data_IF_618411264408
#
_entry.id   IF_618411264408
#
_cell.length_a   1.000
_cell.length_b   1.000
_cell.length_c   1.000
_cell.angle_alpha   90.00
_cell.angle_beta   90.00
_cell.angle_gamma   90.00
#
_symmetry.space_group_name_H-M   'P 1'
#
loop_
_entity.id
_entity.type
_entity.pdbx_description
1 polymer ?
#
# COMPACT_ATOMS: atom_id res chain seq x y z
N UNK A 1 9.16 1.04 11.43
CA UNK A 1 9.50 1.22 9.94
C UNK A 1 10.89 1.26 9.24
N UNK A 2 11.31 0.50 8.10
CA UNK A 2 12.74 1.14 7.87
C UNK A 2 12.66 1.34 6.34
N UNK A 3 13.05 2.62 6.51
CA UNK A 3 12.37 3.25 5.02
C UNK A 3 14.39 3.30 4.11
N UNK A 4 13.43 3.42 2.79
CA UNK A 4 14.50 3.40 1.69
C UNK A 4 15.19 4.14 1.18
N UNK A 5 15.92 5.48 1.35
CA UNK A 5 17.14 6.39 1.20
C UNK A 5 16.39 6.58 0.15
N UNK A 6 16.72 5.87 -1.05
CA UNK A 6 15.57 5.83 -2.54
C UNK A 6 15.06 6.35 -2.86
N UNK A 7 13.95 6.30 -2.24
CA UNK A 7 12.48 6.19 -2.28
C UNK A 7 11.83 7.94 -1.80
N UNK A 8 11.21 8.75 -2.00
CA UNK A 8 11.19 9.63 -1.41
C UNK A 8 9.83 9.35 -0.07
N UNK A 9 10.38 9.78 1.74
CA UNK A 9 10.06 9.34 2.11
C UNK A 9 8.32 9.34 2.87
N UNK A 10 7.50 10.65 2.27
CA UNK A 10 6.42 10.14 2.10
C UNK A 10 5.62 9.62 1.30
N UNK A 11 6.27 9.33 0.01
CA UNK A 11 5.60 8.24 -0.80
C UNK A 11 5.61 6.79 -0.43
N UNK A 12 6.80 6.34 0.75
CA UNK A 12 6.60 5.30 1.60
C UNK A 12 5.73 5.29 2.81
N UNK A 13 5.55 6.50 3.71
CA UNK A 13 4.52 6.75 4.58
C UNK A 13 2.72 6.44 3.72
N UNK A 14 3.05 6.90 2.04
CA UNK A 14 1.41 6.58 1.76
C UNK A 14 1.08 5.02 1.35
N UNK A 15 2.16 4.23 0.58
CA UNK A 15 2.40 2.73 0.81
C UNK A 15 1.93 2.04 1.89
N UNK A 16 2.54 2.88 3.04
CA UNK A 16 2.41 2.41 4.22
C UNK A 16 0.57 2.43 4.55
N UNK A 17 0.43 3.49 4.37
CA UNK A 17 -1.48 3.46 4.71
C UNK A 17 -2.42 2.69 3.91
N UNK A 18 -1.58 2.38 2.91
CA UNK A 18 -2.51 2.07 1.64
C UNK A 18 -2.65 0.49 1.83
N UNK A 19 -1.08 -0.19 2.65
CA UNK A 19 -1.37 -1.47 3.25
C UNK A 19 -2.52 -1.68 4.41
N UNK A 20 -1.98 -0.41 5.36
CA UNK A 20 -2.81 -0.81 6.60
C UNK A 20 -4.52 -1.03 6.12
N UNK A 21 -5.42 -0.27 4.88
CA UNK A 21 -6.16 0.04 4.62
C UNK A 21 -6.62 -1.49 3.86
N UNK A 22 -5.82 -2.02 3.29
CA UNK A 22 -6.41 -3.01 1.92
C UNK A 22 -6.04 -4.45 3.49
N UNK A 23 -5.04 -4.41 4.49
CA UNK A 23 -4.89 -5.76 4.95
C UNK A 23 -6.33 -5.47 6.50
N UNK A 24 -6.65 -4.37 6.17
CA UNK A 24 -8.06 -4.26 7.27
C UNK A 24 -7.30 -3.82 8.37
N UNK A 25 -6.28 -3.24 8.50
CA UNK A 25 -6.28 -2.39 10.23
C UNK A 25 -6.68 -1.57 10.17
N UNK A 26 -6.38 -0.76 9.00
CA UNK A 26 -7.79 0.63 9.22
C UNK A 26 -8.61 0.60 8.17
N UNK A 27 -9.90 -0.08 8.79
CA UNK A 27 -11.06 0.28 8.37
C UNK A 27 -11.61 1.29 7.79
N UNK A 28 -12.85 1.31 6.59
CA UNK A 28 -13.59 2.41 5.92
C UNK A 28 -13.81 2.88 7.32
N UNK A 29 -13.91 4.28 7.03
CA UNK A 29 -14.65 5.06 8.30
C UNK A 29 -13.53 5.08 9.38
N UNK A 30 -12.34 4.37 9.71
CA UNK A 30 -11.93 4.78 10.56
C UNK A 30 -11.27 5.65 10.60
N UNK A 31 -10.75 6.07 12.19
CA UNK A 31 -9.86 7.80 11.92
C UNK A 31 -8.50 7.33 12.39
N UNK A 32 -7.49 7.76 10.92
CA UNK A 32 -6.65 7.75 11.21
C UNK A 32 -5.76 8.32 12.08
N UNK A 33 -4.19 8.37 13.14
CA UNK A 33 -3.74 8.54 14.22
C UNK A 33 -3.49 10.29 13.69
N UNK A 34 -3.30 11.22 14.98
CA UNK A 34 -3.09 12.66 14.16
C UNK A 34 -1.55 12.52 13.74
N UNK A 35 -1.12 13.66 12.81
CA UNK A 35 -0.48 13.88 11.95
C UNK A 35 1.05 13.76 12.96
N UNK A 36 1.01 14.27 14.26
CA UNK A 36 2.46 14.28 15.03
C UNK A 36 2.39 13.40 15.70
N UNK A 37 1.52 12.52 16.02
CA UNK A 37 1.26 10.82 16.15
C UNK A 37 1.73 10.01 15.55
N UNK A 38 1.83 10.24 14.34
CA UNK A 38 2.64 9.39 13.07
C UNK A 38 3.72 9.83 12.51
N UNK A 39 4.28 11.41 12.76
CA UNK A 39 5.56 11.47 12.74
C UNK A 39 6.62 10.85 13.74
N UNK A 40 5.43 10.88 14.84
CA UNK A 40 6.73 10.55 16.22
C UNK A 40 6.60 8.63 15.60
N UNK A 41 5.57 8.01 15.69
CA UNK A 41 5.85 6.91 15.67
C UNK A 41 6.42 6.20 14.19
N UNK A 42 6.46 7.17 13.44
CA UNK A 42 7.49 6.56 11.98
C UNK A 42 8.65 7.35 12.25
N UNK A 43 9.09 7.81 13.38
CA UNK A 43 10.06 8.68 13.27
C UNK A 43 10.77 9.31 11.93
N UNK A 44 9.64 10.49 11.52
CA UNK A 44 9.64 11.18 10.48
C UNK A 44 9.46 12.42 10.68
N UNK A 45 9.63 13.68 9.57
CA UNK A 45 9.31 14.60 10.03
C UNK A 45 8.01 14.93 9.85
N UNK A 46 7.27 16.13 10.34
CA UNK A 46 5.76 16.06 10.70
C UNK A 46 5.45 16.70 8.89
N UNK A 47 5.99 17.14 8.40
CA UNK A 47 5.45 17.68 7.08
C UNK A 47 5.90 16.96 6.18
N UNK A 48 6.56 15.83 6.12
CA UNK A 48 6.59 14.59 5.62
C UNK A 48 5.18 13.64 5.67
N UNK A 49 4.86 13.80 6.91
CA UNK A 49 3.47 13.12 7.05
C UNK A 49 2.67 13.82 6.71
N UNK A 50 2.38 14.99 6.67
CA UNK A 50 1.41 16.42 6.11
C UNK A 50 1.45 15.93 4.90
N UNK A 51 2.24 15.81 3.58
CA UNK A 51 2.59 15.81 2.60
C UNK A 51 2.21 14.48 2.03
N UNK A 52 2.60 13.22 3.08
CA UNK A 52 1.46 12.36 2.35
C UNK A 52 0.11 11.73 2.99
N UNK A 53 -0.07 12.94 3.75
CA UNK A 53 -1.72 12.63 4.32
C UNK A 53 -2.18 13.79 3.02
N UNK A 54 -1.81 14.71 2.22
CA UNK A 54 -2.07 15.74 1.29
C UNK A 54 -2.53 14.44 0.47
N UNK A 55 -1.73 14.18 0.04
CA UNK A 55 -1.89 13.11 -1.51
C UNK A 55 -3.13 11.91 -1.48
N UNK A 56 -2.85 11.56 0.00
CA UNK A 56 -3.99 10.42 0.47
C UNK A 56 -5.04 11.08 -0.10
N UNK A 57 -5.75 12.41 0.41
CA UNK A 57 -6.71 13.14 0.35
C UNK A 57 -7.06 13.55 -1.03
N UNK A 58 -6.33 14.08 -1.99
CA UNK A 58 -6.22 14.55 -3.15
C UNK A 58 -6.67 13.50 -4.40
N UNK A 59 -6.39 11.98 -3.50
CA UNK A 59 -6.43 10.59 -4.14
C UNK A 59 -8.03 10.35 -3.91
N UNK A 60 -8.48 10.80 -2.43
CA UNK A 60 -9.99 10.56 -1.95
C UNK A 60 -9.89 8.92 -1.09
N UNK A 61 -8.50 8.91 -0.74
CA UNK A 61 -7.92 7.64 0.00
C UNK A 61 -8.94 7.81 1.67
N UNK A 62 -8.25 9.35 1.91
CA UNK A 62 -8.72 9.52 3.28
C UNK A 62 -9.58 10.88 3.13
N UNK A 63 -10.31 11.24 3.95
CA UNK A 63 -11.18 12.39 4.17
C UNK A 63 -11.09 13.05 5.20
N UNK A 64 -10.65 14.95 5.11
CA UNK A 64 -10.42 15.22 6.28
C UNK A 64 -12.27 15.80 7.09
N UNK A 65 -11.95 15.51 8.42
CA UNK A 65 -13.09 16.30 8.99
C UNK A 65 -12.40 17.47 9.70
N UNK A 66 -13.24 18.73 9.57
CA UNK A 66 -12.88 19.31 10.29
C UNK A 66 -12.99 19.29 11.70
N UNK A 67 -11.93 19.87 12.36
CA UNK A 67 -11.61 19.40 14.43
C UNK A 67 -11.06 17.82 14.96
N UNK A 68 -11.95 16.84 13.51
CA UNK A 68 -12.19 15.84 14.17
C UNK A 68 -10.98 15.07 13.41
N UNK A 69 -10.12 15.16 12.93
CA UNK A 69 -8.96 14.35 11.98
C UNK A 69 -9.14 14.53 10.50
N UNK A 70 -8.64 12.95 10.40
CA UNK A 70 -8.60 12.58 9.06
C UNK A 70 -9.29 10.60 8.88
N UNK A 71 -9.94 10.49 8.18
CA UNK A 71 -10.75 9.43 8.14
C UNK A 71 -10.71 8.29 6.79
N UNK A 72 -10.66 7.21 6.91
CA UNK A 72 -10.54 6.65 5.63
C UNK A 72 -11.43 6.55 5.09
N UNK A 73 -12.09 6.39 3.50
CA UNK A 73 -13.01 6.78 2.81
C UNK A 73 -13.86 5.68 3.09
N UNK A 74 -15.18 5.81 3.12
CA UNK A 74 -16.32 4.57 3.12
C UNK A 74 -16.34 4.38 1.89
N UNK A 75 -16.04 5.01 0.81
CA UNK A 75 -16.33 4.45 -0.44
C UNK A 75 -15.72 2.94 -0.63
N UNK A 76 -16.10 1.72 -0.78
CA UNK A 76 -15.70 0.74 -1.32
C UNK A 76 -14.89 0.93 -2.77
N UNK A 77 -15.50 1.07 -3.50
CA UNK A 77 -15.33 1.74 -4.90
C UNK A 77 -13.67 1.70 -4.75
N UNK A 78 -13.63 2.66 -4.44
CA UNK A 78 -12.35 3.28 -3.98
C UNK A 78 -11.38 2.64 -3.46
N UNK A 79 -11.21 2.08 -2.64
CA UNK A 79 -10.51 0.86 -2.01
C UNK A 79 -10.52 -0.43 -2.80
N UNK A 80 -11.13 -0.87 -3.40
CA UNK A 80 -10.90 -1.94 -4.39
C UNK A 80 -10.23 -1.32 -5.58
N UNK A 81 -10.47 -0.13 -6.36
CA UNK A 81 -9.52 0.21 -6.87
C UNK A 81 -8.18 0.65 -6.54
N UNK A 82 -8.23 1.00 -5.48
CA UNK A 82 -6.32 0.92 -4.54
C UNK A 82 -5.65 -0.21 -4.67
N UNK A 83 -6.77 -1.31 -4.29
CA UNK A 83 -6.24 -2.58 -4.04
C UNK A 83 -5.87 -3.14 -5.23
N UNK A 84 -6.03 -2.94 -6.44
CA UNK A 84 -5.89 -3.31 -8.07
C UNK A 84 -4.67 -3.05 -8.76
N UNK A 85 -4.86 -1.33 -7.95
CA UNK A 85 -3.88 -0.87 -8.42
C UNK A 85 -2.87 -1.10 -8.15
N UNK A 86 -2.08 -1.29 -6.61
CA UNK A 86 -0.92 -1.93 -5.72
C UNK A 86 -0.61 -3.58 -6.52
N UNK A 87 -1.83 -4.85 -6.78
CA UNK A 87 -1.64 -5.23 -7.02
C UNK A 87 -1.13 -5.73 -8.46
N UNK A 88 -1.70 -4.49 -9.66
CA UNK A 88 -0.76 -4.76 -11.23
C UNK A 88 0.56 -3.86 -10.94
N UNK A 89 0.43 -3.09 -10.43
CA UNK A 89 2.26 -2.28 -9.58
C UNK A 89 3.39 -4.03 -9.04
N UNK A 90 2.88 -4.65 -8.55
CA UNK A 90 3.60 -5.63 -8.25
C UNK A 90 3.52 -7.17 -9.65
N UNK A 91 2.51 -7.40 -9.74
CA UNK A 91 2.49 -7.78 -10.83
C UNK A 91 3.60 -7.49 -12.00
N UNK A 92 3.46 -6.46 -12.59
CA UNK A 92 4.23 -6.02 -13.61
C UNK A 92 5.45 -5.60 -12.78
N UNK A 93 6.44 -5.54 -12.04
CA UNK A 93 7.11 -5.44 -11.48
C UNK A 93 7.71 -6.87 -11.47
N UNK A 94 7.22 -8.15 -11.22
CA UNK A 94 7.75 -9.66 -10.97
C UNK A 94 7.68 -9.51 -12.52
N UNK A 95 6.53 -9.57 -13.75
CA UNK A 95 6.60 -9.94 -14.88
C UNK A 95 8.10 -9.25 -15.46
N UNK A 96 8.71 -8.08 -15.12
CA UNK A 96 9.66 -7.11 -16.12
C UNK A 96 10.82 -8.34 -15.60
N UNK A 97 10.66 -8.62 -14.19
CA UNK A 97 12.31 -9.35 -13.58
C UNK A 97 12.22 -10.95 -14.16
N UNK A 98 10.80 -11.54 -14.46
CA UNK A 98 11.08 -12.26 -14.96
C UNK A 98 11.64 -12.68 -16.31
N UNK A 99 11.30 -11.54 -17.14
CA UNK A 99 11.34 -11.95 -18.49
C UNK A 99 12.97 -11.10 -18.74
N UNK A 100 13.77 -10.48 -18.13
CA UNK A 100 14.75 -10.15 -17.94
C UNK A 100 15.73 -11.37 -17.59
N UNK A 101 14.85 -13.14 -17.19
CA UNK A 101 15.73 -13.71 -17.05
C UNK A 101 15.26 -14.72 -18.53
N UNK A 102 14.84 -14.12 -18.93
CA UNK A 102 14.69 -14.97 -20.11
C UNK A 102 13.19 -16.29 -20.17
N UNK A 103 12.35 -15.91 -18.65
CA UNK A 103 11.32 -16.94 -18.96
C UNK A 103 9.96 -16.41 -19.70
N UNK A 104 9.14 -17.05 -20.65
CA UNK A 104 8.36 -17.12 -21.29
C UNK A 104 7.06 -17.01 -20.45
N UNK A 105 6.13 -16.55 -21.18
CA UNK A 105 4.90 -16.11 -20.87
C UNK A 105 4.07 -17.28 -20.07
N UNK A 106 4.16 -18.50 -21.08
CA UNK A 106 3.91 -19.67 -20.13
C UNK A 106 4.82 -20.53 -19.06
N UNK A 107 5.84 -20.37 -19.12
CA UNK A 107 6.88 -20.41 -17.95
C UNK A 107 6.42 -19.61 -16.53
N UNK A 108 6.08 -18.31 -17.39
CA UNK A 108 5.86 -17.21 -15.95
C UNK A 108 4.38 -18.11 -15.19
N UNK A 109 3.38 -18.64 -15.46
CA UNK A 109 2.28 -18.92 -15.66
C UNK A 109 2.75 -20.55 -14.22
N UNK A 110 3.44 -21.57 -15.24
CA UNK A 110 3.62 -22.69 -14.93
C UNK A 110 4.58 -22.32 -13.51
N UNK A 111 5.61 -21.58 -13.68
CA UNK A 111 6.34 -21.38 -12.19
C UNK A 111 5.62 -20.75 -10.91
N UNK A 112 4.66 -19.72 -11.50
CA UNK A 112 3.70 -19.21 -10.38
C UNK A 112 2.59 -20.20 -9.87
N UNK A 113 2.35 -20.85 -10.62
CA UNK A 113 0.89 -21.98 -9.85
C UNK A 113 2.03 -23.13 -9.22
N UNK A 114 3.30 -23.92 -9.24
CA UNK A 114 3.63 -24.11 -9.13
C UNK A 114 4.18 -24.04 -7.38
N UNK A 115 4.44 -22.27 -7.40
CA UNK A 115 5.01 -22.01 -6.29
C UNK A 115 3.42 -21.95 -5.73
N UNK A 116 2.60 -21.62 -5.97
CA UNK A 116 0.95 -20.96 -4.98
C UNK A 116 0.76 -22.54 -4.23
N UNK A 117 0.77 -23.78 -5.41
CA UNK A 117 0.59 -25.29 -4.83
C UNK A 117 1.70 -25.41 -3.76
N UNK A 118 2.89 -25.32 -3.82
CA UNK A 118 3.90 -25.45 -2.52
C UNK A 118 3.58 -24.97 -1.02
N UNK A 119 3.35 -23.58 -1.00
CA UNK A 119 2.95 -22.83 -0.37
C UNK A 119 1.69 -23.51 0.56
N UNK A 120 0.62 -23.43 -0.53
CA UNK A 120 -0.68 -24.65 0.22
C UNK A 120 -0.37 -25.56 0.77
N UNK A 121 0.92 -26.26 0.77
CA UNK A 121 0.86 -27.79 1.85
C UNK A 121 1.88 -27.22 2.47
N UNK A 122 2.86 -25.78 2.39
CA UNK A 122 3.15 -26.05 4.28
C UNK A 122 2.47 -25.28 4.94
N UNK A 123 1.57 -25.01 4.67
CA UNK A 123 0.37 -24.33 5.67
C UNK A 123 -0.70 -25.13 6.00
N UNK A 124 -0.68 -26.06 5.61
CA UNK A 124 -1.79 -27.28 5.94
C UNK A 124 -0.77 -28.23 7.02
#
# INVERSE_FOLDING_TARGET
MKFDDKIPIYYQIKNYIYRQIIVGKLAPGDKLPAVRQLAVDLTVNVNTVQRALGELISEKIIEPQRGKGNFVTEDRETIEKLKKLLITEQLQDLYENLRKLNVSDEEIVDYLQDYINKRKQVQS
#
